data_IF_969301169972
#
_entry.id   IF_969301169972
#
_cell.length_a   1.000
_cell.length_b   1.000
_cell.length_c   1.000
_cell.angle_alpha   90.00
_cell.angle_beta   90.00
_cell.angle_gamma   90.00
#
_symmetry.space_group_name_H-M   'P 1'
#
loop_
_entity.id
_entity.type
_entity.pdbx_description
1 polymer ?
#
# COMPACT_ATOMS: atom_id res chain seq x y z
N UNK A 1 10.84 -21.49 -21.27
CA UNK A 1 11.21 -19.76 -21.10
C UNK A 1 10.45 -19.74 -22.75
N UNK A 2 9.64 -18.72 -23.07
CA UNK A 2 9.36 -18.10 -24.20
C UNK A 2 9.24 -16.81 -24.51
N UNK A 3 9.40 -16.27 -25.88
CA UNK A 3 9.77 -15.34 -26.46
C UNK A 3 8.44 -14.50 -26.88
N UNK A 4 7.76 -13.14 -25.88
CA UNK A 4 6.71 -12.42 -26.51
C UNK A 4 6.99 -11.42 -26.84
N UNK A 5 6.44 -10.92 -27.72
CA UNK A 5 6.17 -9.28 -28.10
C UNK A 5 5.13 -9.19 -28.32
N UNK A 6 4.80 -7.89 -28.40
CA UNK A 6 4.00 -6.56 -27.88
C UNK A 6 3.88 -5.65 -29.29
N UNK A 7 2.03 -5.88 -29.60
CA UNK A 7 2.06 -4.95 -30.75
C UNK A 7 0.65 -4.20 -30.64
N UNK A 8 0.59 -2.74 -30.83
CA UNK A 8 -0.84 -2.45 -30.49
C UNK A 8 -1.81 -2.43 -31.58
N UNK A 9 -3.21 -2.89 -31.62
CA UNK A 9 -4.10 -3.31 -32.57
C UNK A 9 -4.79 -1.92 -33.04
N UNK A 10 -4.93 -1.07 -32.67
CA UNK A 10 -5.00 0.00 -33.66
C UNK A 10 -3.90 0.93 -33.38
N UNK A 11 -3.11 1.49 -34.13
CA UNK A 11 -1.92 2.32 -33.71
C UNK A 11 -2.65 4.15 -33.43
N UNK A 12 -1.99 4.64 -32.79
CA UNK A 12 -2.49 5.97 -32.26
C UNK A 12 -2.42 7.13 -33.79
N UNK A 13 -3.28 7.58 -34.08
CA UNK A 13 -3.38 7.96 -35.11
C UNK A 13 -2.32 9.53 -34.74
N UNK A 14 -0.86 9.73 -35.12
CA UNK A 14 -0.14 10.46 -34.64
C UNK A 14 1.26 9.63 -34.92
N UNK A 15 2.23 10.16 -35.58
CA UNK A 15 3.67 10.36 -35.31
C UNK A 15 4.51 10.13 -34.06
N UNK A 16 3.84 8.94 -33.31
CA UNK A 16 4.04 8.58 -32.06
C UNK A 16 5.35 7.57 -31.97
N UNK A 17 6.76 7.82 -31.38
CA UNK A 17 7.40 6.67 -31.35
C UNK A 17 7.20 5.70 -30.78
N UNK A 18 6.16 4.48 -31.06
CA UNK A 18 5.51 3.64 -30.57
C UNK A 18 6.42 2.48 -30.01
N UNK A 19 7.72 2.64 -30.92
CA UNK A 19 8.72 1.57 -30.21
C UNK A 19 9.02 1.18 -29.03
N UNK A 20 9.54 3.17 -28.36
CA UNK A 20 10.01 2.92 -27.24
C UNK A 20 8.63 3.69 -25.70
N UNK A 21 7.49 2.43 -26.23
CA UNK A 21 6.22 2.59 -25.09
C UNK A 21 6.79 1.61 -24.14
N UNK A 22 6.42 2.23 -22.57
CA UNK A 22 6.90 1.06 -21.53
C UNK A 22 6.06 0.47 -21.51
N UNK A 23 6.15 -0.98 -21.11
CA UNK A 23 5.14 -2.31 -21.08
C UNK A 23 5.44 -2.81 -19.19
N UNK A 24 4.34 -2.94 -18.89
CA UNK A 24 4.39 -3.37 -18.04
C UNK A 24 3.80 -5.46 -17.88
N UNK A 25 4.50 -6.25 -17.48
CA UNK A 25 3.56 -7.45 -17.63
C UNK A 25 3.87 -7.92 -16.16
N UNK A 26 2.66 -8.38 -15.58
CA UNK A 26 1.95 -9.08 -14.38
C UNK A 26 1.53 -10.47 -14.61
N UNK A 27 1.77 -10.87 -13.65
CA UNK A 27 1.21 -12.65 -13.37
C UNK A 27 -0.46 -12.53 -13.39
N UNK A 28 -1.04 -13.76 -13.29
CA UNK A 28 -2.46 -13.89 -12.89
C UNK A 28 -2.77 -13.24 -11.48
N UNK A 29 -1.66 -12.98 -10.85
CA UNK A 29 -1.93 -12.74 -10.01
C UNK A 29 -1.29 -10.94 -9.39
N UNK A 30 -1.12 -10.02 -10.97
CA UNK A 30 -0.78 -8.58 -10.85
C UNK A 30 0.16 -8.75 -10.41
N UNK A 31 1.36 -9.41 -10.03
CA UNK A 31 2.56 -9.32 -8.92
C UNK A 31 3.26 -9.15 -10.65
N UNK A 32 4.51 -8.04 -10.54
CA UNK A 32 5.18 -7.05 -11.85
C UNK A 32 6.19 -8.56 -11.78
N UNK A 33 6.35 -8.86 -13.50
CA UNK A 33 6.82 -10.19 -13.72
C UNK A 33 7.71 -9.77 -14.81
N UNK A 34 8.26 -8.77 -15.58
CA UNK A 34 8.90 -7.91 -16.28
C UNK A 34 8.19 -6.74 -16.73
N UNK A 35 9.28 -5.50 -17.20
CA UNK A 35 9.51 -4.11 -17.67
C UNK A 35 10.02 -4.65 -18.83
N UNK A 36 9.04 -3.92 -20.13
CA UNK A 36 10.03 -4.63 -21.43
C UNK A 36 9.38 -2.68 -21.98
N UNK A 37 10.05 -2.61 -23.50
CA UNK A 37 9.10 -1.46 -24.19
C UNK A 37 8.74 -2.45 -25.57
N UNK A 38 7.84 -1.68 -26.08
CA UNK A 38 6.58 -2.05 -27.30
C UNK A 38 7.62 -3.16 -28.30
N UNK A 39 8.88 -2.49 -28.86
CA UNK A 39 10.09 -2.86 -29.81
C UNK A 39 11.07 -4.08 -28.94
N UNK A 40 10.47 -4.57 -27.95
CA UNK A 40 11.42 -5.41 -27.14
C UNK A 40 10.61 -6.99 -26.93
N UNK A 41 11.45 -7.54 -27.50
CA UNK A 41 10.24 -9.31 -26.86
C UNK A 41 11.13 -9.61 -25.28
N UNK A 42 10.39 -10.36 -24.67
CA UNK A 42 10.62 -10.55 -23.36
C UNK A 42 10.34 -12.20 -23.27
N UNK A 43 11.23 -12.93 -22.12
CA UNK A 43 11.01 -14.04 -21.94
C UNK A 43 10.42 -14.43 -20.63
N UNK A 44 9.02 -15.29 -20.67
CA UNK A 44 8.15 -15.51 -19.77
C UNK A 44 8.30 -17.45 -19.14
N UNK A 45 8.27 -17.26 -18.44
CA UNK A 45 8.03 -18.33 -18.31
C UNK A 45 6.29 -19.19 -18.52
N UNK A 46 5.75 -20.89 -18.81
CA UNK A 46 4.88 -20.89 -19.07
C UNK A 46 3.60 -20.00 -17.64
N UNK A 47 2.50 -19.53 -18.53
CA UNK A 47 1.93 -19.32 -17.17
C UNK A 47 0.57 -18.12 -17.91
N UNK A 48 -0.62 -17.91 -16.78
CA UNK A 48 -1.25 -16.69 -17.44
C UNK A 48 -0.69 -15.01 -17.20
N UNK A 49 -0.77 -14.13 -17.74
CA UNK A 49 -0.30 -12.60 -17.60
C UNK A 49 -1.23 -11.66 -17.82
N UNK A 50 -1.27 -10.54 -17.56
CA UNK A 50 -1.82 -9.65 -17.83
C UNK A 50 -0.40 -8.14 -18.29
N UNK A 51 -0.58 -8.20 -19.88
CA UNK A 51 0.26 -6.86 -20.12
C UNK A 51 -0.24 -5.66 -20.34
N UNK A 52 0.11 -4.72 -20.09
CA UNK A 52 -0.44 -3.00 -19.99
C UNK A 52 0.81 -2.03 -20.39
N UNK A 53 0.11 -1.44 -21.44
CA UNK A 53 0.91 -0.09 -21.84
C UNK A 53 0.36 1.18 -21.79
N UNK A 54 0.97 2.45 -21.34
CA UNK A 54 0.23 3.78 -21.47
C UNK A 54 0.86 4.74 -22.01
N UNK A 55 0.01 5.42 -23.19
CA UNK A 55 0.66 6.24 -23.65
C UNK A 55 0.60 7.56 -22.80
N UNK A 56 1.80 8.61 -23.65
CA UNK A 56 1.54 10.05 -22.84
C UNK A 56 0.19 10.76 -22.63
N UNK A 57 -0.87 10.36 -23.65
CA UNK A 57 -1.96 11.06 -23.38
C UNK A 57 -2.91 10.59 -22.41
N UNK A 58 -2.63 9.50 -21.77
CA UNK A 58 -3.31 8.63 -20.91
C UNK A 58 -4.04 7.78 -21.30
N UNK A 59 -3.89 7.47 -23.03
CA UNK A 59 -4.47 5.92 -23.45
C UNK A 59 -4.08 5.08 -22.80
N UNK A 60 -4.89 4.31 -22.40
CA UNK A 60 -3.82 2.58 -21.98
C UNK A 60 -4.69 1.51 -22.56
N UNK A 61 -3.59 0.77 -22.70
CA UNK A 61 -3.60 -0.53 -24.22
C UNK A 61 -3.28 -1.58 -23.18
N UNK A 62 -4.01 -2.72 -22.88
CA UNK A 62 -4.16 -3.69 -22.08
C UNK A 62 -4.58 -5.43 -22.91
N UNK A 63 -4.07 -6.16 -22.68
CA UNK A 63 -4.37 -7.16 -22.95
C UNK A 63 -4.05 -9.29 -21.53
N UNK A 64 -5.13 -9.60 -21.56
CA UNK A 64 -5.03 -10.72 -21.27
C UNK A 64 -4.19 -11.96 -21.92
N UNK A 65 -3.10 -12.73 -21.23
CA UNK A 65 -2.41 -13.76 -22.55
C UNK A 65 -1.90 -15.16 -21.48
N UNK A 66 -1.82 -16.02 -22.46
CA UNK A 66 -1.38 -17.08 -21.80
C UNK A 66 -0.06 -17.67 -22.57
N UNK A 67 1.00 -17.83 -21.61
CA UNK A 67 2.36 -18.88 -22.55
C UNK A 67 1.84 -20.26 -21.90
N UNK A 68 1.66 -21.04 -23.02
CA UNK A 68 1.57 -22.43 -22.76
C UNK A 68 3.00 -23.29 -22.75
N UNK A 69 2.38 -24.27 -21.90
CA UNK A 69 4.19 -25.14 -22.45
C UNK A 69 4.06 -25.71 -23.41
N UNK A 70 3.40 -26.30 -24.31
CA UNK A 70 3.57 -26.69 -25.50
C UNK A 70 3.55 -25.66 -26.74
N UNK A 71 2.86 -24.30 -26.42
CA UNK A 71 2.69 -23.58 -27.34
C UNK A 71 4.14 -23.16 -28.08
N UNK A 72 3.60 -22.08 -29.11
CA UNK A 72 5.03 -21.42 -30.31
C UNK A 72 6.64 -20.93 -29.33
N UNK A 73 7.25 -21.13 -29.25
CA UNK A 73 8.45 -20.58 -28.84
C UNK A 73 8.74 -19.08 -29.16
N UNK A 74 8.02 -18.59 -30.05
CA UNK A 74 7.70 -16.97 -30.33
C UNK A 74 6.19 -16.60 -30.14
N UNK A 75 5.65 -15.69 -29.55
CA UNK A 75 4.12 -15.12 -29.52
C UNK A 75 4.13 -13.42 -29.56
N UNK A 76 2.61 -13.64 -30.21
CA UNK A 76 2.90 -12.22 -30.33
C UNK A 76 1.70 -11.79 -29.85
N UNK A 77 1.47 -10.60 -29.32
CA UNK A 77 0.01 -10.46 -27.83
C UNK A 77 -0.11 -8.89 -28.58
N UNK A 78 -1.34 -9.12 -28.85
CA UNK A 78 -1.90 -7.80 -29.71
C UNK A 78 -2.59 -6.53 -28.38
N UNK A 79 -2.34 -5.48 -28.04
CA UNK A 79 -2.91 -5.00 -27.21
C UNK A 79 -4.27 -3.96 -28.07
N UNK A 80 -5.20 -4.38 -26.87
CA UNK A 80 -6.39 -3.35 -27.34
C UNK A 80 -6.43 -2.02 -26.62
N UNK A 81 -6.84 -0.89 -27.24
CA UNK A 81 -6.93 0.39 -26.27
C UNK A 81 -8.33 0.49 -26.10
N UNK A 82 -8.90 1.54 -25.27
CA UNK A 82 -10.09 1.70 -24.76
C UNK A 82 -9.43 3.35 -24.86
N UNK A 83 -10.00 4.02 -26.11
CA UNK A 83 -9.82 5.32 -26.11
C UNK A 83 -10.81 5.78 -25.20
N UNK A 84 -10.69 6.63 -23.86
CA UNK A 84 -11.87 7.01 -23.18
C UNK A 84 -11.68 8.66 -23.80
N UNK A 85 -13.17 8.36 -24.57
CA UNK A 85 -13.31 9.81 -24.76
C UNK A 85 -14.66 10.54 -23.66
N UNK A 86 -12.71 11.41 -23.31
CA UNK A 86 -13.28 12.71 -22.49
C UNK A 86 -14.87 13.89 -23.37
N UNK A 87 -16.28 13.57 -22.77
CA UNK A 87 -17.24 14.30 -22.56
C UNK A 87 -17.30 15.20 -21.94
N UNK A 88 -16.62 16.43 -22.03
CA UNK A 88 -16.79 17.14 -20.75
C UNK A 88 -18.16 18.61 -20.82
N UNK A 89 -18.57 17.31 -20.15
CA UNK A 89 -20.19 17.81 -19.24
C UNK A 89 -19.96 17.44 -17.78
N UNK A 90 -18.96 18.24 -17.17
CA UNK A 90 -18.80 18.21 -16.15
C UNK A 90 -19.52 19.92 -15.39
N UNK A 91 -20.69 19.59 -14.47
CA UNK A 91 -21.21 20.93 -13.89
C UNK A 91 -19.98 21.89 -13.80
N UNK A 92 -19.92 23.28 -13.82
CA UNK A 92 -18.71 24.30 -13.29
C UNK A 92 -19.42 24.26 -11.93
N UNK A 93 -18.70 23.47 -10.79
CA UNK A 93 -18.82 23.78 -9.62
C UNK A 93 -17.92 24.70 -9.35
N UNK A 94 -18.51 25.78 -9.28
CA UNK A 94 -17.74 27.33 -8.76
C UNK A 94 -16.84 26.94 -7.43
N UNK A 95 -15.66 27.21 -7.70
CA UNK A 95 -14.28 27.60 -6.48
C UNK A 95 -15.24 28.10 -5.15
N UNK A 96 -15.11 27.08 -4.18
CA UNK A 96 -15.38 27.59 -3.03
C UNK A 96 -14.51 27.28 -2.24
N UNK A 97 -13.55 28.61 -1.69
CA UNK A 97 -12.12 28.62 -0.67
C UNK A 97 -13.05 28.33 0.51
N UNK A 98 -12.78 27.03 0.77
CA UNK A 98 -13.16 26.79 2.43
C UNK A 98 -12.15 27.03 3.33
N UNK A 99 -11.87 28.37 4.09
CA UNK A 99 -11.47 28.27 5.50
C UNK A 99 -12.79 27.81 6.36
N UNK A 100 -12.37 26.38 6.78
CA UNK A 100 -13.21 25.77 8.11
C UNK A 100 -12.00 25.98 8.76
N UNK A 101 -12.63 26.38 10.08
CA UNK A 101 -12.85 26.52 11.58
C UNK A 101 -12.05 25.07 12.02
N UNK A 102 -11.13 24.75 12.32
CA UNK A 102 -10.47 23.12 12.41
C UNK A 102 -11.13 22.79 14.16
N UNK A 103 -11.15 23.95 14.75
CA UNK A 103 -11.52 23.55 16.30
C UNK A 103 -12.34 22.76 16.37
N UNK A 104 -13.80 22.96 15.87
CA UNK A 104 -15.19 22.45 16.01
C UNK A 104 -15.26 20.78 15.67
N UNK A 105 -14.49 20.08 15.00
CA UNK A 105 -14.31 18.69 14.58
C UNK A 105 -13.91 18.08 15.54
N UNK A 106 -12.34 18.46 16.47
CA UNK A 106 -11.88 18.29 17.30
C UNK A 106 -12.87 18.22 18.69
N UNK A 107 -13.60 18.89 19.08
CA UNK A 107 -14.15 19.12 20.13
C UNK A 107 -15.29 17.94 20.50
N UNK A 108 -15.86 17.37 19.25
CA UNK A 108 -16.60 16.07 19.05
C UNK A 108 -16.37 14.85 19.74
N UNK A 109 -14.52 14.54 19.35
CA UNK A 109 -14.25 13.36 19.78
C UNK A 109 -13.24 13.44 21.34
N UNK A 110 -13.54 14.66 21.91
CA UNK A 110 -12.56 14.60 22.90
C UNK A 110 -13.65 14.35 24.57
N UNK A 111 -14.94 13.43 24.12
CA UNK A 111 -16.25 13.33 25.07
C UNK A 111 -16.22 11.92 25.28
N UNK A 112 -15.57 10.98 25.36
CA UNK A 112 -15.62 9.75 26.11
C UNK A 112 -13.90 9.24 26.58
N UNK A 113 -13.90 10.03 27.82
CA UNK A 113 -13.05 9.34 28.65
C UNK A 113 -13.73 7.70 29.23
N UNK A 114 -13.46 6.14 28.93
CA UNK A 114 -13.69 5.40 29.97
C UNK A 114 -12.99 5.36 30.99
N UNK A 115 -13.48 5.55 32.00
CA UNK A 115 -12.75 5.32 33.47
C UNK A 115 -12.32 3.87 33.72
N UNK A 116 -10.83 3.76 33.74
CA UNK A 116 -9.88 2.49 33.67
C UNK A 116 -10.36 2.50 35.53
N UNK A 117 -11.07 1.31 35.89
CA UNK A 117 -10.59 0.81 37.25
C UNK A 117 -10.26 -0.95 36.84
N UNK A 118 -9.21 -1.24 37.06
CA UNK A 118 -8.72 -2.59 36.98
C UNK A 118 -7.25 -3.09 36.58
N UNK A 119 -6.34 -3.45 36.70
CA UNK A 119 -5.33 -4.09 36.25
C UNK A 119 -5.54 -4.58 35.66
N UNK A 120 -4.90 -4.30 33.70
CA UNK A 120 -5.46 -5.48 32.54
C UNK A 120 -4.44 -6.62 32.78
N UNK A 121 -5.05 -7.65 32.73
CA UNK A 121 -4.01 -8.28 32.24
C UNK A 121 -4.45 -9.16 31.04
N UNK A 122 -3.21 -8.51 29.83
CA UNK A 122 -3.31 -8.80 28.25
C UNK A 122 -1.93 -9.93 28.20
N UNK A 123 -1.94 -10.82 27.90
CA UNK A 123 -0.71 -11.41 27.53
C UNK A 123 -1.25 -12.75 26.55
N UNK A 124 -0.64 -12.70 24.88
CA UNK A 124 -0.13 -13.72 24.38
C UNK A 124 0.56 -14.28 25.00
N UNK A 125 0.57 -15.12 26.29
CA UNK A 125 1.55 -16.11 26.97
C UNK A 125 2.02 -16.81 25.96
N UNK A 126 2.68 -16.82 25.00
CA UNK A 126 3.70 -18.08 24.25
C UNK A 126 4.66 -17.23 24.92
N UNK A 127 5.98 -18.45 25.43
CA UNK A 127 6.87 -17.96 25.65
C UNK A 127 8.02 -17.58 24.44
N UNK A 128 7.64 -17.39 23.16
CA UNK A 128 8.31 -17.67 22.00
C UNK A 128 7.72 -16.22 21.43
N UNK A 129 7.07 -15.39 21.56
CA UNK A 129 6.88 -13.85 21.20
C UNK A 129 7.04 -12.35 21.83
N UNK A 130 7.13 -11.81 21.83
CA UNK A 130 7.04 -10.67 22.20
C UNK A 130 6.94 -9.22 21.13
N UNK A 131 5.79 -8.37 21.75
CA UNK A 131 5.34 -7.13 20.64
C UNK A 131 5.47 -5.75 21.35
N UNK A 132 6.62 -5.15 20.51
CA UNK A 132 7.03 -3.74 20.98
C UNK A 132 6.38 -2.92 20.14
N UNK A 133 5.51 -1.14 20.33
CA UNK A 133 4.83 -0.69 19.89
C UNK A 133 5.85 0.84 19.50
N UNK A 134 5.42 1.43 18.16
CA UNK A 134 6.68 2.41 18.02
C UNK A 134 5.42 3.92 17.50
N UNK A 135 5.73 4.87 17.95
CA UNK A 135 5.07 6.05 17.29
C UNK A 135 6.05 7.10 16.68
N UNK A 136 5.22 8.04 15.78
CA UNK A 136 6.47 8.56 15.12
C UNK A 136 6.15 8.77 13.60
N UNK A 137 6.89 9.34 12.81
CA UNK A 137 6.93 9.40 11.37
C UNK A 137 8.40 8.61 10.67
N UNK A 138 8.17 8.83 9.32
CA UNK A 138 9.47 8.29 8.40
C UNK A 138 10.41 9.65 8.59
N UNK A 139 9.93 10.69 8.81
CA UNK A 139 10.89 11.94 9.17
C UNK A 139 11.98 12.43 10.37
N UNK A 140 10.51 12.03 11.33
CA UNK A 140 10.51 12.63 12.93
C UNK A 140 11.45 11.72 13.56
N UNK A 141 11.75 10.17 12.64
CA UNK A 141 11.90 9.09 13.44
C UNK A 141 10.50 8.28 14.51
N UNK A 142 10.93 6.90 14.50
CA UNK A 142 10.11 5.78 15.26
C UNK A 142 10.62 5.85 17.14
N UNK A 143 10.06 6.20 17.71
CA UNK A 143 10.11 6.28 19.34
C UNK A 143 9.19 4.88 19.54
N UNK A 144 10.03 4.30 20.66
CA UNK A 144 9.20 3.15 21.59
C UNK A 144 8.11 4.06 22.42
N UNK A 145 7.14 3.58 22.43
CA UNK A 145 5.76 4.09 22.69
C UNK A 145 6.17 3.13 24.74
N UNK A 146 6.46 4.61 25.22
CA UNK A 146 6.43 3.74 26.99
C UNK A 146 5.01 4.31 27.99
N UNK A 147 3.98 4.33 27.15
CA UNK A 147 2.60 4.57 28.23
C UNK A 147 2.11 3.36 28.41
N UNK A 148 1.03 2.77 29.22
CA UNK A 148 0.39 1.76 29.23
C UNK A 148 -0.25 1.29 28.20
N UNK A 149 -0.46 0.13 27.49
CA UNK A 149 -1.59 -0.18 26.43
C UNK A 149 -2.15 -1.28 27.25
N UNK A 150 -2.91 -1.58 26.16
CA UNK A 150 -3.73 -3.39 27.13
C UNK A 150 -3.73 -3.89 25.23
N UNK A 151 -3.65 -5.17 25.59
CA UNK A 151 -3.39 -6.34 24.21
C UNK A 151 -4.68 -7.64 24.67
N UNK A 152 -5.97 -7.38 23.78
CA UNK A 152 -6.71 -9.00 23.68
C UNK A 152 -6.13 -9.15 22.42
N UNK A 153 -5.85 -10.54 22.31
CA UNK A 153 -6.12 -11.51 21.10
C UNK A 153 -7.30 -12.24 21.14
N UNK A 154 -7.69 -12.29 20.04
CA UNK A 154 -8.68 -13.51 19.70
C UNK A 154 -8.43 -14.27 18.23
N UNK A 155 -8.38 -15.56 19.18
CA UNK A 155 -8.18 -16.66 18.04
C UNK A 155 -9.38 -16.16 16.22
N UNK A 156 -8.51 -16.55 15.26
CA UNK A 156 -9.13 -16.66 13.96
C UNK A 156 -8.58 -17.54 13.62
N UNK A 157 -9.67 -18.13 12.51
CA UNK A 157 -9.29 -18.81 11.29
C UNK A 157 -8.85 -18.35 9.82
N UNK A 158 -7.52 -18.79 9.87
CA UNK A 158 -7.05 -18.10 8.26
C UNK A 158 -6.97 -19.27 7.55
N UNK A 159 -6.99 -19.85 6.44
CA UNK A 159 -6.78 -21.27 5.83
C UNK A 159 -5.23 -21.43 5.91
N UNK A 160 -4.41 -20.58 5.76
CA UNK A 160 -2.72 -20.92 5.29
C UNK A 160 -2.38 -20.85 6.96
N UNK A 161 -2.87 -20.76 7.70
CA UNK A 161 -2.15 -21.13 9.14
C UNK A 161 -2.59 -21.99 10.23
N UNK A 162 -1.69 -22.45 10.59
CA UNK A 162 -1.87 -23.45 12.14
C UNK A 162 -2.40 -22.79 13.31
N UNK A 163 -1.79 -21.66 13.58
CA UNK A 163 -2.83 -20.65 14.42
C UNK A 163 -2.97 -19.07 14.15
N UNK A 164 -3.94 -18.72 14.29
CA UNK A 164 -3.55 -16.86 13.89
C UNK A 164 -4.69 -16.62 15.15
N UNK A 165 -4.17 -15.15 15.58
CA UNK A 165 -4.71 -14.18 16.62
C UNK A 165 -5.17 -12.72 15.23
N UNK A 166 -6.14 -12.32 15.83
CA UNK A 166 -6.20 -10.84 15.88
C UNK A 166 -6.06 -10.31 16.81
N UNK A 167 -5.13 -8.75 16.72
CA UNK A 167 -4.79 -8.64 18.30
C UNK A 167 -5.89 -7.37 17.69
N UNK A 168 -6.03 -6.72 19.13
CA UNK A 168 -6.99 -5.82 19.67
C UNK A 168 -6.24 -4.97 20.41
N UNK A 169 -4.93 -3.48 19.80
CA UNK A 169 -4.75 -2.81 21.01
C UNK A 169 -5.37 -1.58 21.26
N UNK A 170 -5.02 -1.47 22.78
CA UNK A 170 -5.87 -0.54 23.26
C UNK A 170 -5.34 0.27 23.92
N UNK A 171 -4.76 1.76 23.23
CA UNK A 171 -3.54 2.48 23.77
C UNK A 171 -4.22 3.98 24.72
N UNK A 172 -3.10 4.85 24.82
CA UNK A 172 -3.81 6.06 25.27
C UNK A 172 -4.21 6.80 24.44
N UNK A 173 -5.12 7.57 24.76
CA UNK A 173 -5.78 8.97 23.24
C UNK A 173 -4.30 9.74 23.04
N UNK A 174 -3.42 9.99 23.56
CA UNK A 174 -2.26 10.52 23.20
C UNK A 174 -0.86 9.48 22.45
N UNK A 175 -1.28 8.28 22.45
CA UNK A 175 -0.16 7.40 21.48
C UNK A 175 -0.97 7.33 19.82
N UNK A 176 0.00 8.35 19.22
CA UNK A 176 0.27 8.10 18.09
C UNK A 176 1.30 7.01 17.49
N UNK A 177 0.31 5.36 17.61
CA UNK A 177 1.13 4.34 16.82
C UNK A 177 0.82 4.28 15.49
N UNK A 178 2.30 4.03 14.96
CA UNK A 178 2.52 3.97 13.88
C UNK A 178 2.73 2.60 13.28
N UNK A 179 3.49 2.14 14.22
CA UNK A 179 4.25 0.31 14.06
C UNK A 179 4.07 -0.55 15.05
N UNK A 180 3.49 -1.48 14.63
CA UNK A 180 3.49 -2.70 15.38
C UNK A 180 5.45 -3.58 15.12
N UNK A 181 6.08 -4.00 16.08
CA UNK A 181 6.95 -4.60 15.93
C UNK A 181 6.86 -6.26 16.69
N UNK A 182 7.11 -6.95 15.96
CA UNK A 182 6.80 -8.74 16.31
C UNK A 182 8.82 -9.27 16.77
N UNK A 183 8.74 -9.61 17.27
CA UNK A 183 10.16 -10.36 18.50
C UNK A 183 10.26 -11.81 18.58
N UNK A 184 10.74 -12.47 18.36
CA UNK A 184 11.07 -13.70 18.34
C UNK A 184 12.16 -14.48 18.59
N UNK A 185 12.29 -15.34 19.68
CA UNK A 185 13.54 -16.25 19.33
C UNK A 185 13.97 -16.70 18.03
N UNK A 186 15.34 -16.31 18.06
CA UNK A 186 16.06 -16.83 16.71
C UNK A 186 15.61 -16.62 15.24
N UNK A 187 14.59 -15.43 15.38
CA UNK A 187 14.63 -14.86 13.83
C UNK A 187 14.04 -13.09 14.07
N UNK A 188 14.51 -12.76 13.01
CA UNK A 188 14.40 -11.61 12.46
C UNK A 188 13.37 -10.82 12.78
N UNK A 189 13.16 -9.44 13.70
CA UNK A 189 11.96 -8.69 14.20
C UNK A 189 11.69 -8.25 12.88
N UNK A 190 9.81 -8.36 12.79
CA UNK A 190 8.97 -7.74 11.77
C UNK A 190 8.29 -7.09 12.40
N UNK A 191 8.36 -5.48 11.12
CA UNK A 191 7.29 -4.49 11.96
C UNK A 191 6.54 -4.58 10.54
N UNK A 192 4.50 -4.32 11.26
CA UNK A 192 3.62 -3.81 10.31
C UNK A 192 3.63 -2.35 10.85
N UNK A 193 3.56 -1.71 9.59
CA UNK A 193 2.68 -0.21 9.74
C UNK A 193 1.34 -0.69 9.97
N UNK A 194 1.05 -0.06 11.11
CA UNK A 194 -0.42 0.09 11.88
C UNK A 194 -0.04 1.30 12.10
N UNK A 195 -1.67 2.03 11.73
CA UNK A 195 -2.11 3.68 12.19
C UNK A 195 -3.33 3.09 13.15
N UNK A 196 -3.20 3.31 14.17
CA UNK A 196 -4.05 3.19 15.44
C UNK A 196 -5.25 4.59 15.43
N UNK A 197 -4.56 5.81 14.76
CA UNK A 197 -5.21 6.53 14.84
C UNK A 197 -7.13 6.71 14.04
N UNK A 198 -7.99 6.33 15.41
CA UNK A 198 -9.39 6.69 14.94
C UNK A 198 -9.77 5.85 14.01
N UNK A 199 -10.50 4.49 14.00
CA UNK A 199 -11.25 3.97 13.13
C UNK A 199 -11.77 2.60 13.34
N UNK A 200 -12.06 1.84 13.26
CA UNK A 200 -12.64 0.15 13.00
C UNK A 200 -12.20 0.35 11.44
N UNK A 201 -11.29 -0.61 11.31
CA UNK A 201 -11.07 -0.75 9.87
C UNK A 201 -10.16 -1.84 9.34
N UNK A 202 -8.58 -1.66 10.27
CA UNK A 202 -7.76 -3.26 9.88
C UNK A 202 -7.24 -2.96 11.67
N UNK A 203 -6.92 -4.27 11.57
CA UNK A 203 -6.27 -4.99 13.20
C UNK A 203 -5.27 -5.39 12.77
N UNK A 204 -3.60 -5.50 13.83
CA UNK A 204 -2.73 -6.79 13.39
C UNK A 204 -2.83 -7.88 13.36
N UNK A 205 -2.62 -8.74 12.76
CA UNK A 205 -2.47 -10.33 12.96
C UNK A 205 -1.31 -10.84 13.14
N UNK A 206 -1.72 -11.28 14.09
CA UNK A 206 -0.32 -12.44 14.43
C UNK A 206 -0.80 -14.11 13.57
N UNK A 207 0.02 -14.57 13.35
CA UNK A 207 -0.14 -16.21 12.81
C UNK A 207 1.25 -17.21 12.87
N UNK A 208 0.94 -18.05 12.97
CA UNK A 208 2.12 -19.34 12.41
C UNK A 208 1.40 -20.24 11.71
N UNK A 209 2.28 -20.37 10.62
CA UNK A 209 2.31 -21.27 9.26
C UNK A 209 3.02 -22.62 9.45
N UNK A 210 2.55 -22.90 8.57
CA UNK A 210 3.59 -24.49 8.78
C UNK A 210 5.00 -24.19 8.83
N UNK A 211 5.55 -22.99 8.26
CA UNK A 211 6.86 -22.67 8.18
C UNK A 211 7.25 -22.11 9.75
N UNK A 212 8.64 -22.10 9.88
CA UNK A 212 9.51 -22.16 11.65
C UNK A 212 9.30 -20.27 11.82
N UNK A 213 8.17 -20.39 12.72
CA UNK A 213 8.14 -18.99 13.26
C UNK A 213 6.90 -18.19 13.18
N UNK A 214 6.72 -17.05 13.94
CA UNK A 214 5.02 -16.39 13.89
C UNK A 214 5.73 -15.16 12.87
N UNK A 215 4.42 -14.88 12.45
CA UNK A 215 4.66 -13.60 11.33
C UNK A 215 3.31 -12.59 11.47
N UNK A 216 3.30 -11.94 11.30
CA UNK A 216 2.82 -10.11 11.60
C UNK A 216 2.50 -9.44 10.06
N UNK A 217 0.70 -9.73 10.07
CA UNK A 217 0.25 -8.96 8.98
C UNK A 217 -1.20 -7.89 9.45
N UNK A 218 -1.59 -7.46 8.69
CA UNK A 218 -2.75 -6.31 8.51
C UNK A 218 -4.04 -7.07 8.17
N UNK A 219 -4.83 -7.32 9.27
CA UNK A 219 -6.55 -8.04 8.36
C UNK A 219 -7.33 -6.37 8.48
N UNK A 220 -7.82 -6.79 7.51
CA UNK A 220 -9.12 -5.38 7.24
C UNK A 220 -10.36 -5.98 7.48
N UNK A 221 -10.92 -5.18 8.44
CA UNK A 221 -12.58 -6.13 9.29
C UNK A 221 -13.55 -5.46 7.99
N UNK A 222 -13.47 -4.74 7.62
CA UNK A 222 -14.09 -4.87 6.10
C UNK A 222 -14.15 -6.22 5.20
N UNK A 223 -15.83 -6.61 4.95
CA UNK A 223 -15.70 -7.81 4.35
C UNK A 223 -15.57 -7.81 2.57
N UNK A 224 -16.09 -7.14 1.93
CA UNK A 224 -16.04 -6.73 0.50
C UNK A 224 -14.23 -5.82 0.26
N UNK A 225 -13.77 -5.22 0.86
CA UNK A 225 -12.23 -5.11 1.26
C UNK A 225 -11.76 -6.27 1.40
N UNK A 226 -11.88 -7.08 2.64
CA UNK A 226 -11.06 -8.50 2.15
C UNK A 226 -11.12 -9.21 1.21
N UNK A 227 -12.02 -9.31 0.59
CA UNK A 227 -12.23 -10.01 -0.73
C UNK A 227 -11.62 -9.68 -1.74
N UNK A 228 -11.69 -8.15 -2.09
CA UNK A 228 -10.86 -7.43 -3.21
C UNK A 228 -9.21 -7.72 -2.77
N UNK A 229 -8.86 -7.80 -1.46
CA UNK A 229 -7.74 -7.55 -1.04
C UNK A 229 -7.18 -9.32 -1.48
N UNK A 230 -8.18 -10.55 -1.23
CA UNK A 230 -7.36 -11.73 -1.65
C UNK A 230 -8.04 -11.96 -3.60
N UNK A 231 -8.82 -11.14 -4.34
CA UNK A 231 -8.56 -11.49 -5.33
C UNK A 231 -7.49 -11.45 -6.40
N UNK A 232 -6.98 -10.45 -5.80
CA UNK A 232 -5.69 -10.05 -5.84
C UNK A 232 -4.58 -11.48 -6.06
N UNK A 233 -4.80 -12.77 -4.91
CA UNK A 233 -3.62 -13.79 -4.75
C UNK A 233 -4.40 -14.76 -5.75
N UNK A 234 -5.61 -14.32 -6.24
CA UNK A 234 -6.33 -15.41 -7.31
C UNK A 234 -6.73 -15.24 -8.48
N UNK A 235 -6.08 -14.46 -9.13
CA UNK A 235 -6.23 -13.85 -10.65
C UNK A 235 -7.44 -14.13 -11.23
N UNK A 236 -8.15 -13.68 -10.62
CA UNK A 236 -9.69 -13.88 -11.30
C UNK A 236 -10.12 -12.68 -12.08
N UNK A 237 -10.14 -12.53 -13.25
CA UNK A 237 -10.31 -11.78 -14.12
C UNK A 237 -11.74 -11.83 -14.49
N UNK A 238 -12.79 -13.00 -14.72
CA UNK A 238 -14.15 -12.67 -14.88
C UNK A 238 -15.35 -12.21 -14.23
N UNK A 239 -14.45 -11.39 -12.83
CA UNK A 239 -14.95 -11.05 -12.16
C UNK A 239 -14.97 -9.59 -11.58
N UNK A 240 -14.03 -9.02 -12.67
CA UNK A 240 -13.46 -7.74 -12.71
C UNK A 240 -14.56 -6.49 -12.32
N UNK A 241 -15.79 -6.40 -13.70
CA UNK A 241 -16.24 -5.76 -13.02
C UNK A 241 -17.23 -5.63 -11.67
N UNK A 242 -17.45 -7.15 -11.27
CA UNK A 242 -18.30 -6.74 -9.84
C UNK A 242 -16.97 -6.39 -9.21
N UNK A 243 -15.99 -6.60 -9.27
CA UNK A 243 -14.81 -6.16 -8.17
C UNK A 243 -14.84 -4.41 -8.34
N UNK A 244 -15.30 -3.90 -9.12
CA UNK A 244 -14.58 -2.76 -9.90
C UNK A 244 -16.06 -2.10 -8.50
N UNK A 245 -17.15 -2.63 -9.31
CA UNK A 245 -19.03 -2.14 -8.33
C UNK A 245 -18.32 -2.37 -7.07
N UNK A 246 -17.60 -3.52 -6.25
CA UNK A 246 -17.55 -2.97 -4.74
C UNK A 246 -16.70 -2.13 -4.22
N UNK A 247 -15.51 -1.65 -5.42
CA UNK A 247 -14.25 -1.15 -5.14
C UNK A 247 -14.81 0.61 -4.72
N UNK A 248 -15.84 0.60 -5.96
CA UNK A 248 -16.13 2.54 -6.23
C UNK A 248 -17.30 2.08 -4.90
N UNK A 249 -17.97 1.28 -4.50
CA UNK A 249 -19.06 1.47 -3.50
C UNK A 249 -18.00 1.96 -2.40
N UNK A 250 -17.01 1.07 -2.12
CA UNK A 250 -16.30 1.13 -0.59
C UNK A 250 -15.61 2.40 -0.59
N UNK A 251 -15.32 3.22 -1.83
CA UNK A 251 -14.67 4.76 -2.13
C UNK A 251 -15.63 5.30 -1.57
N UNK A 252 -16.18 5.70 -2.35
CA UNK A 252 -18.22 6.06 -1.86
C UNK A 252 -18.07 5.98 -0.40
N UNK A 253 -17.92 5.14 0.07
CA UNK A 253 -18.33 5.03 1.63
C UNK A 253 -17.12 5.35 2.71
N UNK A 254 -16.09 5.89 2.01
CA UNK A 254 -14.78 6.56 2.67
C UNK A 254 -15.26 7.51 4.18
N UNK A 255 -16.01 8.04 4.42
CA UNK A 255 -16.39 7.97 5.65
C UNK A 255 -17.04 7.35 6.51
N UNK A 256 -16.94 6.11 6.23
CA UNK A 256 -17.77 5.02 7.48
C UNK A 256 -16.07 3.93 7.29
N UNK A 257 -15.43 4.15 6.26
CA UNK A 257 -14.47 3.17 6.59
C UNK A 257 -13.52 3.59 5.80
N UNK A 258 -12.60 4.27 5.92
CA UNK A 258 -11.49 5.19 5.24
C UNK A 258 -10.06 4.08 5.09
N UNK A 259 -10.39 3.12 5.53
CA UNK A 259 -9.64 1.66 4.89
C UNK A 259 -9.64 0.91 4.00
N UNK A 260 -10.96 0.77 4.18
CA UNK A 260 -12.10 0.58 3.48
C UNK A 260 -11.66 0.50 1.79
N UNK A 261 -12.66 2.39 1.74
CA UNK A 261 -11.95 2.75 1.03
C UNK A 261 -10.51 2.73 0.30
N UNK A 262 -9.35 2.87 1.17
CA UNK A 262 -8.10 2.67 0.38
C UNK A 262 -8.09 1.66 -0.33
N UNK A 263 -8.77 0.62 -0.06
CA UNK A 263 -8.43 -0.70 -0.47
C UNK A 263 -9.39 -0.62 -2.16
N UNK A 264 -10.35 0.08 -1.97
CA UNK A 264 -11.40 0.27 -3.27
C UNK A 264 -10.94 1.16 -4.44
N UNK A 265 -10.01 2.12 -3.81
CA UNK A 265 -9.28 3.21 -4.44
C UNK A 265 -7.94 2.40 -5.35
N UNK A 266 -7.84 1.55 -4.48
CA UNK A 266 -6.09 0.81 -5.10
C UNK A 266 -6.80 -0.58 -6.03
N UNK A 267 -7.89 -1.33 -5.85
CA UNK A 267 -8.67 -2.30 -6.69
C UNK A 267 -8.64 -1.26 -8.36
N UNK A 268 -9.52 -0.48 -7.79
CA UNK A 268 -9.65 0.81 -9.05
C UNK A 268 -8.50 0.78 -9.62
N UNK A 269 -7.94 1.41 -9.27
CA UNK A 269 -6.37 1.76 -9.76
C UNK A 269 -5.62 0.76 -10.11
N UNK A 270 -5.86 -0.26 -10.04
CA UNK A 270 -4.91 -1.82 -10.46
C UNK A 270 -6.08 -1.79 -11.58
N UNK A 271 -7.20 -2.36 -11.95
CA UNK A 271 -8.06 -2.39 -12.97
C UNK A 271 -7.74 -1.53 -14.03
N UNK A 272 -7.20 0.19 -13.84
CA UNK A 272 -7.30 1.01 -14.52
C UNK A 272 -8.45 1.63 -14.92
N UNK A 273 -9.77 1.47 -14.07
CA UNK A 273 -10.79 2.30 -13.64
C UNK A 273 -10.83 3.74 -12.81
N UNK A 274 -10.19 4.49 -13.58
CA UNK A 274 -9.67 5.71 -13.65
C UNK A 274 -11.11 6.76 -13.75
N UNK A 275 -11.82 6.61 -14.64
CA UNK A 275 -12.87 7.56 -14.33
C UNK A 275 -14.09 7.18 -13.06
N UNK A 276 -13.93 5.91 -12.66
CA UNK A 276 -14.38 5.37 -11.32
C UNK A 276 -14.53 5.68 -10.05
N UNK A 277 -12.98 6.42 -10.09
CA UNK A 277 -12.16 7.16 -8.82
C UNK A 277 -12.97 8.38 -8.57
N UNK A 278 -13.52 9.01 -9.85
CA UNK A 278 -13.99 10.88 -9.65
C UNK A 278 -12.90 10.89 -8.94
N UNK A 279 -13.49 12.75 -8.36
CA UNK A 279 -12.68 13.32 -7.40
C UNK A 279 -12.48 12.13 -5.73
N UNK A 280 -12.94 11.69 -5.77
CA UNK A 280 -13.20 10.74 -4.29
C UNK A 280 -11.60 10.61 -3.56
N UNK A 281 -10.47 10.52 -4.48
CA UNK A 281 -9.27 10.00 -3.98
C UNK A 281 -8.50 11.52 -3.18
N UNK A 282 -9.05 12.46 -3.78
CA UNK A 282 -9.05 13.88 -3.48
C UNK A 282 -9.27 13.94 -1.62
N UNK A 283 -10.99 13.78 -1.80
CA UNK A 283 -11.21 13.80 -0.82
C UNK A 283 -11.04 12.89 0.25
N UNK A 284 -10.58 12.21 -0.04
CA UNK A 284 -9.82 10.61 0.98
C UNK A 284 -8.47 11.02 1.33
N UNK A 285 -7.54 11.91 0.51
CA UNK A 285 -6.52 12.45 1.19
C UNK A 285 -6.95 13.91 2.17
N UNK A 286 -7.66 14.44 1.67
CA UNK A 286 -7.77 15.95 2.44
C UNK A 286 -8.34 15.57 3.66
N UNK A 287 -9.53 14.65 3.88
CA UNK A 287 -10.36 14.49 4.90
C UNK A 287 -9.49 13.17 6.27
N UNK A 288 -8.66 12.77 5.50
CA UNK A 288 -7.90 11.45 6.19
C UNK A 288 -6.14 12.36 5.92
N UNK A 289 -6.07 13.41 6.74
CA UNK A 289 -4.93 13.69 6.75
C UNK A 289 -3.62 12.44 7.53
N UNK A 290 -3.83 11.88 8.66
CA UNK A 290 -3.67 10.67 8.72
C UNK A 290 -3.19 9.41 8.54
N UNK A 291 -3.79 9.37 7.19
CA UNK A 291 -3.38 8.40 6.31
C UNK A 291 -2.61 8.41 5.02
N UNK A 292 -1.77 8.36 4.98
CA UNK A 292 -0.67 8.49 4.14
C UNK A 292 -0.51 7.51 2.27
N UNK A 293 -1.78 6.43 2.52
CA UNK A 293 -1.97 6.06 1.11
C UNK A 293 -3.17 7.41 0.94
N UNK A 294 -3.78 8.37 1.36
CA UNK A 294 -4.48 8.87 0.55
C UNK A 294 -3.90 9.58 -0.81
N UNK A 295 -2.47 10.64 0.05
CA UNK A 295 -1.69 10.94 -0.94
C UNK A 295 -1.45 10.15 -2.41
N UNK A 296 -0.61 8.82 -1.47
CA UNK A 296 -0.18 8.04 -2.60
C UNK A 296 -0.99 7.38 -3.69
N UNK A 297 -2.59 7.31 -3.60
CA UNK A 297 -3.97 6.71 -3.94
C UNK A 297 -4.11 8.11 -5.15
N UNK A 298 -3.84 9.49 -4.89
CA UNK A 298 -4.58 10.21 -5.50
C UNK A 298 -3.30 10.51 -6.44
N UNK A 299 -1.88 10.73 -5.99
CA UNK A 299 -0.44 10.98 -7.19
C UNK A 299 -0.98 9.66 -7.88
N UNK A 300 -1.02 8.69 -7.84
CA UNK A 300 -0.72 7.45 -8.85
C UNK A 300 -2.14 8.17 -9.66
N UNK A 301 -3.38 8.31 -9.18
CA UNK A 301 -4.86 8.77 -10.27
C UNK A 301 -3.88 9.67 -11.26
N UNK A 302 -3.24 11.24 -10.65
CA UNK A 302 -2.68 11.75 -11.21
C UNK A 302 -1.57 11.78 -12.13
N UNK A 303 -1.09 10.95 -12.05
CA UNK A 303 0.29 10.49 -12.70
C UNK A 303 -0.70 9.66 -14.23
N UNK A 304 -1.49 9.25 -13.76
CA UNK A 304 -2.31 8.09 -15.23
C UNK A 304 -2.68 9.24 -15.64
N UNK A 305 -3.01 10.38 -15.06
CA UNK A 305 -4.20 11.46 -16.02
C UNK A 305 -2.77 12.23 -16.70
N UNK A 306 -1.44 11.67 -16.61
CA UNK A 306 -0.43 12.72 -17.22
C UNK A 306 -0.06 14.02 -16.58
N UNK A 307 -0.98 14.24 -15.42
CA UNK A 307 -0.31 15.29 -14.49
C UNK A 307 0.50 15.12 -13.26
N UNK A 308 1.57 14.89 -14.14
CA UNK A 308 2.68 14.38 -13.38
C UNK A 308 3.20 15.72 -12.26
N UNK A 309 3.32 16.96 -12.55
CA UNK A 309 3.26 18.00 -11.96
C UNK A 309 3.16 17.79 -10.60
N UNK A 310 1.45 17.84 -11.05
CA UNK A 310 0.90 17.71 -9.68
C UNK A 310 0.88 16.16 -8.88
N UNK A 311 1.20 14.86 -9.42
CA UNK A 311 1.53 13.80 -8.62
C UNK A 311 3.44 13.62 -8.07
N UNK A 312 3.95 14.37 -8.50
CA UNK A 312 4.82 14.46 -7.64
C UNK A 312 4.80 14.92 -6.37
N UNK A 313 4.12 16.10 -6.48
CA UNK A 313 4.04 17.44 -5.54
C UNK A 313 3.75 16.28 -3.85
N UNK A 314 2.05 15.82 -4.82
CA UNK A 314 1.76 14.71 -3.38
C UNK A 314 2.74 13.45 -3.15
N UNK A 315 3.46 13.06 -4.26
CA UNK A 315 4.37 11.67 -3.59
C UNK A 315 5.38 12.47 -2.76
N UNK A 316 5.81 13.51 -2.62
CA UNK A 316 6.95 14.16 -1.76
C UNK A 316 6.52 14.29 -0.49
N UNK A 317 4.69 14.54 -0.19
CA UNK A 317 4.07 14.75 0.92
C UNK A 317 4.15 13.68 1.65
N UNK A 318 4.10 12.24 1.29
CA UNK A 318 3.96 10.84 1.69
C UNK A 318 5.06 10.74 3.25
N UNK A 319 6.54 11.27 2.52
CA UNK A 319 7.29 11.26 4.06
C UNK A 319 6.78 12.30 5.03
N UNK A 320 6.09 13.09 4.97
CA UNK A 320 5.54 13.86 6.16
C UNK A 320 4.74 13.00 6.67
N UNK A 321 3.61 12.34 5.89
CA UNK A 321 2.44 11.96 7.05
C UNK A 321 3.26 9.86 6.81
N UNK A 322 3.91 9.82 6.87
CA UNK A 322 4.80 8.27 7.46
C UNK A 322 4.64 7.63 6.35
N UNK A 323 4.90 6.12 6.76
CA UNK A 323 4.81 5.00 5.51
C UNK A 323 2.96 4.77 5.37
N UNK A 324 3.17 4.79 4.05
CA UNK A 324 2.22 3.90 3.94
C UNK A 324 1.29 2.73 4.38
N UNK A 325 -0.08 2.22 4.93
CA UNK A 325 -0.50 1.11 4.83
C UNK A 325 -0.41 0.02 4.63
N UNK A 326 -0.60 0.31 3.31
CA UNK A 326 0.21 -0.92 2.03
C UNK A 326 0.93 -0.91 1.13
N UNK A 327 1.33 -1.98 0.64
CA UNK A 327 2.37 -2.13 0.38
C UNK A 327 2.22 -1.54 -1.17
N UNK A 328 0.67 -1.54 -1.90
CA UNK A 328 0.86 -0.59 -3.45
C UNK A 328 1.38 0.53 -2.95
N UNK A 329 0.64 1.24 -1.98
CA UNK A 329 0.64 2.64 -1.49
C UNK A 329 2.84 3.16 -1.51
N UNK A 330 2.88 2.04 -1.32
CA UNK A 330 4.66 2.67 -0.84
C UNK A 330 5.34 2.17 -2.11
N UNK A 331 5.04 1.08 -2.91
CA UNK A 331 5.31 0.81 -4.26
C UNK A 331 5.15 2.09 -5.04
N UNK A 332 3.52 2.49 -5.31
CA UNK A 332 3.84 3.85 -6.32
C UNK A 332 4.82 4.82 -5.82
N UNK A 333 4.85 4.79 -4.67
CA UNK A 333 5.81 6.39 -4.17
C UNK A 333 7.07 6.00 -4.88
N UNK A 334 7.71 4.92 -4.64
CA UNK A 334 9.14 4.59 -4.85
C UNK A 334 9.23 4.48 -6.35
N UNK A 335 8.50 3.64 -7.29
CA UNK A 335 8.14 3.54 -8.37
C UNK A 335 8.56 5.76 -9.34
N UNK A 336 7.58 5.76 -8.91
CA UNK A 336 6.66 7.54 -9.42
C UNK A 336 8.12 8.21 -8.90
N UNK A 337 8.57 8.42 -7.80
CA UNK A 337 9.36 9.46 -7.63
C UNK A 337 10.83 8.59 -8.16
N UNK A 338 11.37 7.68 -8.30
CA UNK A 338 12.30 7.32 -9.06
C UNK A 338 12.47 7.80 -10.33
N UNK A 339 11.25 7.38 -11.07
CA UNK A 339 11.02 7.95 -12.35
C UNK A 339 11.38 9.58 -12.70
N UNK A 340 10.72 10.18 -11.37
CA UNK A 340 10.42 11.90 -11.86
C UNK A 340 12.09 12.60 -11.48
N UNK A 341 12.60 11.75 -10.37
CA UNK A 341 14.11 12.15 -9.76
C UNK A 341 15.27 11.97 -10.91
N UNK A 342 15.02 11.09 -12.03
CA UNK A 342 16.22 10.23 -12.79
C UNK A 342 15.90 11.10 -14.18
N UNK A 343 13.99 11.11 -14.27
CA UNK A 343 13.77 12.12 -15.90
C UNK A 343 13.93 13.58 -15.98
N UNK A 344 13.73 14.26 -14.54
CA UNK A 344 13.44 15.46 -13.72
C UNK A 344 14.50 16.60 -13.97
N UNK A 345 15.18 16.40 -13.93
CA UNK A 345 16.60 17.65 -13.54
C UNK A 345 15.96 19.04 -14.25
N UNK A 346 15.29 18.73 -15.36
CA UNK A 346 14.71 20.22 -16.27
C UNK A 346 13.55 20.28 -16.56
N UNK A 347 12.63 19.54 -16.09
CA UNK A 347 11.42 19.60 -16.36
C UNK A 347 10.32 20.46 -15.09
N UNK A 348 11.01 20.12 -13.57
CA UNK A 348 9.72 20.21 -12.91
C UNK A 348 10.53 20.91 -11.63
N UNK A 349 10.54 21.92 -10.76
CA UNK A 349 10.31 22.76 -10.01
C UNK A 349 11.60 22.47 -8.97
N UNK A 350 13.20 23.24 -9.00
CA UNK A 350 13.59 22.39 -7.97
C UNK A 350 13.35 22.12 -6.83
N UNK A 351 12.79 22.94 -6.22
CA UNK A 351 12.51 22.35 -4.97
C UNK A 351 11.45 21.51 -4.63
N UNK A 352 10.82 21.21 -5.43
CA UNK A 352 9.79 19.50 -5.48
C UNK A 352 10.11 18.88 -5.83
N UNK A 353 11.73 18.56 -6.76
CA UNK A 353 13.02 17.52 -7.09
C UNK A 353 13.59 17.69 -5.84
N UNK A 354 13.90 18.40 -4.66
CA UNK A 354 14.65 18.11 -3.68
C UNK A 354 13.87 17.25 -2.75
N UNK A 355 12.65 17.77 -2.55
CA UNK A 355 11.81 17.24 -1.69
C UNK A 355 11.23 15.76 -2.07
N UNK A 356 10.84 15.59 -3.45
CA UNK A 356 10.70 14.21 -3.82
C UNK A 356 12.02 13.24 -3.69
N UNK A 357 13.51 13.84 -3.95
CA UNK A 357 14.61 13.18 -3.60
C UNK A 357 14.83 12.71 -2.42
N UNK A 358 14.65 13.91 -1.22
CA UNK A 358 14.40 13.24 0.15
C UNK A 358 13.51 12.07 0.29
N UNK A 359 12.14 12.51 -0.03
CA UNK A 359 11.43 11.29 -0.01
C UNK A 359 11.65 9.80 -0.75
N UNK A 360 12.08 10.15 -1.32
CA UNK A 360 12.77 8.72 -2.19
C UNK A 360 13.62 8.03 -1.63
N UNK A 361 14.69 8.65 -1.03
CA UNK A 361 15.86 8.16 -0.41
C UNK A 361 15.59 7.87 1.30
N UNK A 362 14.25 8.60 1.27
CA UNK A 362 13.70 8.00 2.92
C UNK A 362 12.85 6.78 2.91
N UNK A 363 12.25 6.32 1.58
CA UNK A 363 11.82 5.25 1.59
C UNK A 363 12.91 4.41 1.31
N UNK A 364 13.88 4.12 -0.04
CA UNK A 364 14.77 3.45 -0.49
C UNK A 364 15.20 2.73 0.93
N UNK A 365 15.56 3.09 1.86
CA UNK A 365 16.01 2.82 3.00
C UNK A 365 15.40 1.42 3.76
N UNK A 366 13.65 1.48 3.37
CA UNK A 366 13.09 -0.04 3.68
C UNK A 366 12.79 -0.84 2.54
N UNK A 367 13.23 -0.37 1.28
CA UNK A 367 12.85 -1.04 -0.02
C UNK A 367 13.25 -2.52 0.04
N UNK A 368 14.62 -2.80 0.53
CA UNK A 368 15.24 -3.76 0.41
C UNK A 368 14.48 -4.93 1.93
N UNK A 369 13.92 -4.23 2.40
CA UNK A 369 13.16 -5.19 3.57
C UNK A 369 11.90 -5.44 3.78
N UNK A 370 11.18 -4.84 2.76
CA UNK A 370 10.46 -5.21 2.68
C UNK A 370 9.69 -6.83 2.35
N UNK A 371 8.27 -7.01 2.90
CA UNK A 371 8.03 -8.32 2.32
C UNK A 371 7.00 -8.18 1.30
N UNK A 372 6.70 -7.81 -0.09
CA UNK A 372 5.67 -7.04 -0.92
C UNK A 372 4.61 -8.59 -1.26
N UNK A 373 5.30 -9.13 -0.65
CA UNK A 373 3.74 -10.14 -0.83
C UNK A 373 2.75 -10.16 0.19
N UNK A 374 2.78 -9.54 1.38
CA UNK A 374 1.86 -9.11 2.33
C UNK A 374 1.17 -7.60 1.48
N UNK A 375 -0.20 -7.65 2.41
CA UNK A 375 -1.20 -6.67 2.00
C UNK A 375 -0.72 -5.32 2.66
N UNK A 376 -0.56 -5.79 3.83
CA UNK A 376 0.10 -4.22 4.64
C UNK A 376 0.91 -4.09 4.71
N UNK A 377 1.94 -2.82 4.67
CA UNK A 377 3.06 -3.09 4.12
C UNK A 377 4.03 -3.26 6.00
N UNK A 378 4.85 -4.36 5.79
CA UNK A 378 5.32 -4.91 6.92
C UNK A 378 7.34 -4.83 6.23
N UNK A 379 8.00 -4.91 7.23
CA UNK A 379 9.59 -5.23 6.73
C UNK A 379 10.51 -5.89 8.51
N UNK A 380 11.62 -6.14 7.69
CA UNK A 380 12.79 -6.92 8.80
C UNK A 380 13.11 -5.81 9.08
N UNK A 381 13.99 -5.68 10.63
CA UNK A 381 14.53 -4.95 11.02
C UNK A 381 14.58 -4.44 12.65
N UNK A 382 15.31 -4.50 13.67
CA UNK A 382 15.42 -4.48 15.24
C UNK A 382 15.14 -2.71 15.37
N UNK A 383 16.00 -1.59 14.36
CA UNK A 383 15.09 -0.58 14.66
C UNK A 383 14.60 0.02 13.53
N UNK A 384 12.84 0.03 13.83
CA UNK A 384 12.40 0.46 12.48
C UNK A 384 12.72 2.04 11.84
N UNK A 385 13.87 2.81 12.56
CA UNK A 385 14.63 3.83 11.58
C UNK A 385 15.06 3.99 10.65
N UNK A 386 16.12 2.89 11.12
CA UNK A 386 16.98 1.88 9.69
C UNK A 386 17.17 0.47 9.82
N UNK A 387 16.48 0.06 8.96
CA UNK A 387 16.27 -1.47 9.16
C UNK A 387 17.07 -2.12 8.41
N UNK A 388 18.20 -1.15 7.82
CA UNK A 388 19.93 -2.03 7.68
C UNK A 388 20.81 -2.05 8.59
N UNK A 389 20.27 -1.00 9.96
CA UNK A 389 21.48 -1.41 10.85
C UNK A 389 21.46 -2.63 12.02
N UNK A 390 22.62 -3.23 11.40
CA UNK A 390 22.78 -4.21 11.42
C UNK A 390 24.17 -4.17 12.07
N UNK A 391 24.14 -4.26 13.74
CA UNK A 391 25.57 -4.91 14.44
C UNK A 391 24.98 -5.89 15.27
N UNK A 392 25.54 -6.92 14.89
CA UNK A 392 25.83 -7.90 15.23
C UNK A 392 25.66 -8.43 16.85
N UNK A 393 24.41 -9.00 16.81
CA UNK A 393 24.14 -8.91 18.44
C UNK A 393 23.93 -10.61 18.32
N UNK A 394 24.40 -11.66 18.54
CA UNK A 394 24.03 -13.01 19.23
C UNK A 394 22.83 -12.50 20.12
N UNK A 395 21.79 -13.17 20.24
CA UNK A 395 20.90 -12.93 21.39
C UNK A 395 20.26 -11.85 22.63
N UNK A 396 20.78 -10.78 22.32
CA UNK A 396 20.56 -9.65 23.05
C UNK A 396 18.96 -9.00 22.68
N UNK A 397 18.28 -8.98 21.34
CA UNK A 397 17.26 -8.61 21.57
C UNK A 397 15.64 -9.28 21.72
N UNK A 398 15.66 -10.17 22.67
CA UNK A 398 14.64 -11.22 23.25
C UNK A 398 14.47 -11.12 24.43
N UNK A 399 15.56 -11.29 25.37
CA UNK A 399 15.52 -10.56 26.86
C UNK A 399 15.40 -9.24 27.52
N UNK A 400 16.22 -8.66 26.54
CA UNK A 400 16.46 -7.22 26.42
C UNK A 400 14.60 -6.91 26.37
N UNK A 401 13.67 -7.45 25.48
CA UNK A 401 12.35 -7.23 25.19
C UNK A 401 11.87 -7.27 26.39
N UNK A 402 12.10 -8.03 26.79
CA UNK A 402 11.05 -8.63 27.66
C UNK A 402 11.38 -8.05 29.48
N UNK A 403 12.35 -7.57 29.38
CA UNK A 403 12.69 -6.13 30.43
C UNK A 403 11.67 -5.12 30.06
N UNK A 404 11.68 -4.80 29.12
CA UNK A 404 10.73 -3.35 28.59
C UNK A 404 9.17 -3.71 28.65
N UNK A 405 8.90 -5.43 28.82
CA UNK A 405 7.38 -5.68 29.03
C UNK A 405 7.49 -6.25 31.06
N UNK A 406 8.02 -5.12 31.36
CA UNK A 406 7.69 -5.37 33.51
C UNK A 406 6.06 -4.67 33.11
N UNK A 407 5.42 -5.93 32.90
CA UNK A 407 4.00 -6.44 33.28
C UNK A 407 4.33 -6.41 35.40
N UNK A 408 3.08 -5.54 35.44
CA UNK A 408 3.38 -5.94 37.13
C UNK A 408 3.28 -7.66 37.18
N UNK A 409 4.23 -8.00 38.44
CA UNK A 409 4.42 -9.26 38.38
C UNK A 409 3.15 -10.23 38.94
#
# INVERSE_FOLDING_TARGET
MKWVRFVLGEAPSGELNTAALPIEIRSADLNLVARTTLDRAVSLSPGAYFVSAALPDGTAYSAPFSVDEDGPENETVTLTGEAVVWTPDAPQLAGSTFALDWNSYFDKFKKRTPSFKGAPKAAIRTSDVALRLYGGSLMDGYRLVQSPWQLSAESVSIPEAAQAYRLKLQLSPQDDVALVQLLQQGQQPQNLVYLQAIGPGADPLVYRTDAPGWQIGLIVQHEAARQLLQFRSRGYLQEAQTIANHAEELLYGKLNDPIAATVGAYALLRFGELDRLHDWPENLMNWFTWLPDGPAIRAEQLARLGEHHKAIELFAQIAQRGLPLFNTGFSYAIERLSTYVRVAERQFNPEILSLAQTCLEALTRYASFIDYQRTGLTFTGLNPDRPDGLRRHKELSFLEALQYLDLPG
#
